data_IF_467379350882
#
_entry.id   IF_467379350882
#
_cell.length_a   1.000
_cell.length_b   1.000
_cell.length_c   1.000
_cell.angle_alpha   90.00
_cell.angle_beta   90.00
_cell.angle_gamma   90.00
#
_symmetry.space_group_name_H-M   'P 1'
#
loop_
_entity.id
_entity.type
_entity.pdbx_description
1 polymer ?
#
# COMPACT_ATOMS: atom_id res chain seq x y z
N UNK A 1 66.50 72.69 -125.81
CA UNK A 1 65.08 73.58 -125.40
C UNK A 1 64.53 72.60 -124.41
N UNK A 2 63.87 71.10 -124.59
CA UNK A 2 63.23 70.30 -124.46
C UNK A 2 63.27 69.52 -123.40
N UNK A 3 64.91 69.38 -122.90
CA UNK A 3 65.29 69.07 -120.84
C UNK A 3 64.36 69.87 -120.20
N UNK A 4 65.07 71.15 -120.33
CA UNK A 4 64.58 72.42 -118.67
C UNK A 4 63.16 72.30 -119.06
N UNK A 5 62.05 71.98 -119.90
CA UNK A 5 61.05 71.99 -119.66
C UNK A 5 60.52 70.95 -118.74
N UNK A 6 60.55 69.54 -119.19
CA UNK A 6 60.46 68.33 -118.56
C UNK A 6 61.05 67.94 -116.77
N UNK A 7 62.52 68.86 -116.88
CA UNK A 7 62.31 69.30 -115.39
C UNK A 7 61.62 69.67 -114.57
N UNK A 8 61.10 70.85 -115.48
CA UNK A 8 60.04 71.85 -114.56
C UNK A 8 58.49 71.15 -114.42
N UNK A 9 58.08 70.27 -115.24
CA UNK A 9 57.12 69.47 -115.09
C UNK A 9 57.40 68.39 -114.44
N UNK A 10 58.36 67.67 -114.29
CA UNK A 10 58.73 66.38 -112.73
C UNK A 10 59.05 67.43 -111.73
N UNK A 11 59.59 68.54 -111.63
CA UNK A 11 59.81 69.37 -110.04
C UNK A 11 58.12 69.52 -109.70
N UNK A 12 57.11 69.64 -110.32
CA UNK A 12 55.40 69.92 -110.14
C UNK A 12 54.84 68.85 -109.73
N UNK A 13 55.24 67.97 -110.72
CA UNK A 13 54.55 66.77 -110.15
C UNK A 13 55.37 65.95 -108.81
N UNK A 14 55.92 65.80 -108.63
CA UNK A 14 57.06 65.25 -107.78
C UNK A 14 57.19 66.13 -106.45
N UNK A 15 56.87 67.75 -106.37
CA UNK A 15 56.18 68.51 -105.23
C UNK A 15 54.84 67.93 -104.88
N UNK A 16 53.87 67.90 -105.86
CA UNK A 16 51.94 67.20 -105.37
C UNK A 16 52.60 66.28 -104.99
N UNK A 17 52.81 64.94 -105.26
CA UNK A 17 53.36 63.81 -104.88
C UNK A 17 53.14 63.61 -103.28
N UNK A 18 54.24 64.63 -103.26
CA UNK A 18 54.91 64.75 -102.07
C UNK A 18 54.62 65.46 -101.00
N UNK A 19 53.42 66.68 -101.52
CA UNK A 19 52.64 66.98 -100.55
C UNK A 19 50.97 65.73 -100.25
N UNK A 20 50.93 64.79 -101.48
CA UNK A 20 50.02 63.68 -100.99
C UNK A 20 50.61 63.12 -100.29
N UNK A 21 51.40 62.83 -100.81
CA UNK A 21 52.52 61.79 -99.70
C UNK A 21 52.53 62.19 -98.24
N UNK A 22 53.04 63.45 -97.85
CA UNK A 22 52.83 64.21 -96.48
C UNK A 22 51.20 63.99 -95.89
N UNK A 23 50.42 64.54 -96.63
CA UNK A 23 48.85 64.68 -96.53
C UNK A 23 48.32 63.23 -96.02
N UNK A 24 48.58 62.49 -96.58
CA UNK A 24 48.41 61.13 -96.85
C UNK A 24 49.18 60.19 -95.42
N UNK A 25 50.43 60.45 -95.13
CA UNK A 25 51.23 59.95 -93.90
C UNK A 25 50.27 60.31 -92.99
N UNK A 26 49.96 62.22 -92.47
CA UNK A 26 49.54 62.39 -91.76
C UNK A 26 48.08 61.96 -91.24
N UNK A 27 47.44 61.60 -92.09
CA UNK A 27 45.97 60.84 -91.82
C UNK A 27 46.95 59.49 -91.23
N UNK A 28 47.59 58.60 -91.92
CA UNK A 28 47.82 57.51 -91.55
C UNK A 28 48.44 57.35 -90.07
N UNK A 29 48.88 58.14 -89.65
CA UNK A 29 49.60 58.81 -88.27
C UNK A 29 48.22 58.68 -87.64
N UNK A 30 47.02 59.64 -87.85
CA UNK A 30 46.38 59.87 -86.81
C UNK A 30 45.41 58.60 -86.65
N UNK A 31 45.14 57.79 -87.83
CA UNK A 31 44.54 56.69 -87.59
C UNK A 31 44.97 55.81 -86.47
N UNK A 32 46.36 55.31 -87.08
CA UNK A 32 46.83 54.88 -85.65
C UNK A 32 47.03 54.93 -84.66
N UNK A 33 46.93 56.56 -84.26
CA UNK A 33 46.96 56.70 -82.96
C UNK A 33 45.38 56.80 -81.99
N UNK A 34 44.67 56.88 -83.26
CA UNK A 34 43.60 56.84 -82.80
C UNK A 34 42.48 55.27 -82.31
N UNK A 35 43.41 54.47 -83.66
CA UNK A 35 43.24 52.79 -83.11
C UNK A 35 43.99 52.69 -81.82
N UNK A 36 45.64 52.63 -81.69
CA UNK A 36 46.14 52.68 -80.70
C UNK A 36 45.33 53.17 -79.45
N UNK A 37 44.59 54.43 -79.33
CA UNK A 37 43.69 54.49 -78.16
C UNK A 37 42.58 54.13 -77.87
N UNK A 38 42.31 53.59 -79.06
CA UNK A 38 41.04 52.58 -78.35
C UNK A 38 41.22 51.61 -78.37
N UNK A 39 42.78 51.03 -78.66
CA UNK A 39 42.86 49.36 -78.03
C UNK A 39 43.20 49.75 -76.96
N UNK A 40 43.94 50.50 -76.16
CA UNK A 40 44.01 51.10 -74.94
C UNK A 40 42.79 51.08 -73.97
N UNK A 41 42.12 52.05 -74.43
CA UNK A 41 40.91 51.88 -73.74
C UNK A 41 40.08 50.45 -73.71
N UNK A 42 40.15 49.69 -74.71
CA UNK A 42 39.15 48.34 -74.63
C UNK A 42 40.11 47.73 -73.58
N UNK A 43 41.09 47.47 -73.74
CA UNK A 43 42.16 46.94 -72.30
C UNK A 43 41.84 47.05 -71.43
N UNK A 44 41.78 48.15 -70.93
CA UNK A 44 41.82 49.23 -69.72
C UNK A 44 39.98 48.56 -69.29
N UNK A 45 39.08 48.52 -69.93
CA UNK A 45 38.01 48.04 -69.76
C UNK A 45 37.67 46.79 -69.50
N UNK A 46 38.53 46.06 -70.31
CA UNK A 46 38.45 44.28 -70.34
C UNK A 46 39.45 44.28 -68.87
N UNK A 47 40.31 44.14 -69.01
CA UNK A 47 40.78 44.49 -67.56
C UNK A 47 40.30 44.52 -66.53
N UNK A 48 39.15 45.78 -66.66
CA UNK A 48 38.15 46.37 -65.16
C UNK A 48 37.40 45.43 -64.72
N UNK A 49 36.64 44.56 -65.79
CA UNK A 49 35.56 44.01 -65.95
C UNK A 49 36.35 42.35 -65.65
N UNK A 50 37.29 41.49 -65.95
CA UNK A 50 38.21 40.63 -65.26
C UNK A 50 38.50 41.01 -63.93
N UNK A 51 38.83 41.82 -63.25
CA UNK A 51 39.28 42.15 -61.97
C UNK A 51 38.16 42.26 -61.12
N UNK A 52 36.77 42.67 -61.85
CA UNK A 52 35.54 42.49 -61.09
C UNK A 52 35.46 41.07 -61.02
N UNK A 53 35.13 40.63 -61.87
CA UNK A 53 34.93 38.78 -62.02
C UNK A 53 35.98 38.35 -60.78
N UNK A 54 37.14 38.54 -60.91
CA UNK A 54 37.90 38.10 -59.80
C UNK A 54 37.30 38.13 -58.54
N UNK A 55 37.20 39.59 -58.40
CA UNK A 55 36.57 39.55 -57.21
C UNK A 55 35.68 38.84 -56.81
N UNK A 56 34.56 39.02 -58.05
CA UNK A 56 33.03 38.01 -57.16
C UNK A 56 33.23 36.79 -57.37
N UNK A 57 34.00 36.06 -57.97
CA UNK A 57 34.65 34.76 -57.93
C UNK A 57 35.56 34.30 -56.51
N UNK A 58 36.22 35.30 -55.89
CA UNK A 58 36.81 35.48 -54.85
C UNK A 58 36.03 35.27 -53.60
N UNK A 59 34.89 36.59 -53.31
CA UNK A 59 33.91 36.16 -52.58
C UNK A 59 33.04 35.02 -52.11
N UNK A 60 32.60 34.31 -53.58
CA UNK A 60 31.92 33.58 -53.84
C UNK A 60 32.53 32.23 -53.49
N UNK A 61 33.91 32.22 -53.38
CA UNK A 61 34.80 30.96 -52.83
C UNK A 61 34.65 31.22 -51.30
N UNK A 62 34.87 32.01 -50.77
CA UNK A 62 34.63 32.41 -49.40
C UNK A 62 33.57 31.98 -49.06
N UNK A 63 32.73 32.53 -49.24
CA UNK A 63 30.87 32.72 -48.88
C UNK A 63 30.70 30.75 -48.92
N UNK A 64 31.24 29.99 -50.16
CA UNK A 64 30.92 28.62 -50.08
C UNK A 64 31.88 27.44 -49.19
N UNK A 65 33.17 28.10 -48.46
CA UNK A 65 33.66 27.89 -47.69
C UNK A 65 32.76 27.96 -46.24
N UNK A 66 32.64 29.41 -45.98
CA UNK A 66 31.84 29.22 -44.89
C UNK A 66 30.68 28.48 -44.70
N UNK A 67 30.06 28.28 -46.10
CA UNK A 67 29.02 27.04 -45.87
C UNK A 67 29.24 26.15 -45.50
N UNK A 68 30.15 25.36 -45.91
CA UNK A 68 30.66 24.19 -46.06
C UNK A 68 31.41 23.86 -44.51
N UNK A 69 32.05 24.92 -43.88
CA UNK A 69 32.35 24.89 -42.34
C UNK A 69 31.09 24.78 -41.36
N UNK A 70 29.77 25.68 -41.87
CA UNK A 70 28.67 25.57 -41.24
C UNK A 70 27.88 24.21 -41.30
N UNK A 71 27.68 23.64 -42.29
CA UNK A 71 27.41 22.53 -42.70
C UNK A 71 28.24 21.37 -41.74
N UNK A 72 29.48 21.52 -41.65
CA UNK A 72 30.34 20.38 -41.07
C UNK A 72 30.41 20.49 -39.41
N UNK A 73 30.02 21.93 -39.09
CA UNK A 73 29.62 22.24 -37.73
C UNK A 73 28.00 21.74 -37.29
N UNK A 74 27.09 21.65 -37.81
CA UNK A 74 25.68 21.39 -37.83
C UNK A 74 25.93 19.63 -38.11
N UNK A 75 26.52 19.48 -38.45
CA UNK A 75 26.59 17.80 -38.88
C UNK A 75 27.05 16.90 -37.75
N UNK A 76 28.60 17.67 -37.07
CA UNK A 76 28.63 17.48 -35.60
C UNK A 76 28.18 17.55 -34.72
N UNK A 77 27.52 18.42 -34.07
CA UNK A 77 26.69 19.02 -33.42
C UNK A 77 25.82 17.73 -33.58
N UNK A 78 24.86 17.42 -34.69
CA UNK A 78 23.54 16.47 -34.49
C UNK A 78 24.04 14.66 -34.31
N UNK A 79 25.56 14.26 -34.91
CA UNK A 79 26.10 13.61 -34.38
C UNK A 79 26.74 13.44 -32.94
N UNK A 80 26.94 14.20 -32.28
CA UNK A 80 26.68 14.23 -30.74
C UNK A 80 25.82 14.46 -30.24
N UNK A 81 24.67 15.23 -30.67
CA UNK A 81 23.42 15.03 -30.11
C UNK A 81 22.64 13.18 -29.90
N UNK A 82 23.03 12.96 -31.25
CA UNK A 82 22.63 11.66 -31.47
C UNK A 82 23.06 10.54 -30.52
N UNK A 83 24.71 10.58 -30.45
CA UNK A 83 25.69 9.39 -29.31
C UNK A 83 24.66 10.19 -28.40
N UNK A 84 24.74 10.97 -27.42
CA UNK A 84 24.27 11.50 -25.87
C UNK A 84 23.04 11.13 -26.10
N UNK A 85 21.75 10.92 -27.15
CA UNK A 85 20.57 10.49 -27.02
C UNK A 85 20.99 8.54 -27.01
N UNK A 86 21.62 7.97 -27.42
CA UNK A 86 22.28 6.80 -27.10
C UNK A 86 22.38 5.99 -25.57
N UNK A 87 23.67 6.73 -25.67
CA UNK A 87 24.00 6.70 -24.05
C UNK A 87 22.64 6.66 -23.18
N UNK A 88 22.53 7.67 -23.21
CA UNK A 88 21.24 7.73 -22.08
C UNK A 88 19.86 6.84 -21.88
N UNK A 89 19.75 6.41 -23.29
CA UNK A 89 18.82 5.18 -23.88
C UNK A 89 19.80 3.90 -23.33
N UNK A 90 20.24 3.64 -23.36
CA UNK A 90 21.39 2.95 -23.02
C UNK A 90 21.27 2.53 -21.61
N UNK A 91 21.50 3.82 -20.77
CA UNK A 91 21.27 3.65 -19.02
C UNK A 91 19.89 3.40 -18.37
N UNK A 92 19.14 4.17 -19.53
CA UNK A 92 17.59 4.36 -19.05
C UNK A 92 17.16 2.79 -18.98
N UNK A 93 17.18 1.88 -20.45
CA UNK A 93 17.01 0.46 -20.57
C UNK A 93 17.89 -0.13 -19.33
N UNK A 94 19.07 -0.09 -18.93
CA UNK A 94 19.76 -0.60 -17.47
C UNK A 94 19.55 -0.51 -16.66
N UNK A 95 18.78 0.86 -16.47
CA UNK A 95 18.25 1.35 -14.90
C UNK A 95 16.71 -0.06 -15.00
N UNK A 96 16.51 0.43 -16.38
CA UNK A 96 14.66 -0.19 -16.05
C UNK A 96 14.79 -1.72 -15.90
N UNK A 97 15.90 -2.88 -16.37
CA UNK A 97 16.12 -4.18 -16.19
C UNK A 97 16.74 -4.27 -14.78
N UNK A 98 17.46 -3.29 -14.12
CA UNK A 98 17.88 -3.46 -12.80
C UNK A 98 16.26 -3.20 -11.78
N UNK A 99 15.53 -2.66 -12.45
CA UNK A 99 14.70 -2.42 -11.26
C UNK A 99 13.32 -3.68 -11.46
N UNK A 100 12.91 -4.16 -12.50
CA UNK A 100 12.58 -5.51 -13.07
C UNK A 100 13.35 -6.50 -12.05
N UNK A 101 14.60 -6.23 -11.99
CA UNK A 101 14.86 -7.79 -11.12
C UNK A 101 14.81 -7.68 -9.73
N UNK A 102 14.73 -6.00 -9.03
CA UNK A 102 14.95 -5.97 -8.08
C UNK A 102 13.48 -5.78 -7.19
N UNK A 103 12.65 -6.14 -8.83
CA UNK A 103 10.80 -6.49 -8.17
C UNK A 103 10.52 -7.46 -8.14
N UNK A 104 10.84 -8.72 -8.83
CA UNK A 104 10.76 -9.98 -9.09
C UNK A 104 10.92 -10.84 -7.43
N UNK A 105 11.96 -10.01 -6.34
CA UNK A 105 12.04 -10.66 -4.98
C UNK A 105 10.50 -10.60 -3.94
N UNK A 106 10.61 -9.07 -3.86
CA UNK A 106 9.32 -8.48 -3.04
C UNK A 106 7.70 -9.16 -3.68
N UNK A 107 7.85 -9.61 -5.04
CA UNK A 107 6.44 -10.21 -5.80
C UNK A 107 6.69 -11.71 -5.24
N UNK A 108 7.75 -12.38 -5.03
CA UNK A 108 7.93 -13.78 -4.92
C UNK A 108 7.45 -13.34 -3.39
N UNK A 109 7.82 -12.67 -2.48
CA UNK A 109 7.95 -12.88 -0.97
C UNK A 109 6.64 -12.12 -0.48
N UNK A 110 5.73 -11.53 -1.51
CA UNK A 110 4.36 -11.02 -1.25
C UNK A 110 3.20 -12.56 -1.76
N UNK A 111 3.78 -13.35 -2.33
CA UNK A 111 3.26 -14.56 -3.02
C UNK A 111 3.22 -15.70 -2.05
N UNK A 112 4.46 -15.48 -1.43
CA UNK A 112 4.42 -16.60 0.05
C UNK A 112 3.82 -16.04 1.25
N UNK A 113 3.57 -14.47 1.73
CA UNK A 113 2.98 -14.05 2.51
C UNK A 113 1.87 -14.41 2.42
N UNK A 114 1.34 -13.67 0.72
CA UNK A 114 -0.07 -14.39 0.87
C UNK A 114 -1.02 -16.07 1.42
N UNK A 115 0.23 -16.89 0.88
CA UNK A 115 -0.42 -18.20 1.02
C UNK A 115 0.09 -18.68 2.71
N UNK A 116 0.92 -17.84 3.11
CA UNK A 116 0.59 -18.18 4.26
C UNK A 116 -0.46 -17.44 5.61
N UNK A 117 -0.46 -16.46 4.92
CA UNK A 117 -2.40 -16.45 5.55
C UNK A 117 -3.44 -17.03 5.14
N UNK A 118 -3.47 -17.50 4.39
CA UNK A 118 -4.38 -18.77 3.25
C UNK A 118 -4.40 -19.91 4.35
N UNK A 119 -3.00 -20.13 4.53
CA UNK A 119 -3.40 -21.53 5.27
C UNK A 119 -3.91 -21.01 6.87
N UNK A 120 -3.42 -19.87 7.34
CA UNK A 120 -3.84 -19.44 8.47
C UNK A 120 -4.88 -19.05 9.22
N UNK A 121 -5.87 -18.72 7.94
CA UNK A 121 -7.17 -18.88 7.91
C UNK A 121 -7.99 -19.79 7.99
N UNK A 122 -7.54 -20.67 7.27
CA UNK A 122 -8.17 -22.30 7.23
C UNK A 122 -8.18 -22.69 8.63
N UNK A 123 -6.66 -22.89 9.64
CA UNK A 123 -6.61 -23.16 10.69
C UNK A 123 -7.85 -22.34 11.78
N UNK A 124 -7.57 -21.40 11.57
CA UNK A 124 -8.55 -20.52 12.42
C UNK A 124 -10.19 -20.80 12.50
N UNK A 125 -10.42 -20.96 10.88
CA UNK A 125 -11.62 -21.78 11.01
C UNK A 125 -11.90 -23.16 11.10
N UNK A 126 -11.50 -24.00 11.17
CA UNK A 126 -11.00 -25.25 12.01
C UNK A 126 -11.37 -25.25 13.33
N UNK A 127 -10.27 -24.55 14.10
CA UNK A 127 -10.37 -24.21 15.41
C UNK A 127 -11.63 -23.55 15.66
N UNK A 128 -12.08 -22.69 14.93
CA UNK A 128 -13.50 -21.79 15.42
C UNK A 128 -14.70 -22.96 15.26
N UNK A 129 -14.42 -24.17 14.46
CA UNK A 129 -15.63 -25.19 14.15
C UNK A 129 -15.44 -26.10 15.49
N UNK A 130 -14.46 -26.51 16.29
CA UNK A 130 -13.96 -27.14 16.88
C UNK A 130 -14.74 -26.39 18.13
N UNK A 131 -14.16 -25.28 18.37
CA UNK A 131 -14.68 -24.55 19.98
C UNK A 131 -15.94 -24.18 19.66
N UNK A 132 -16.69 -24.86 18.66
CA UNK A 132 -18.44 -24.77 18.33
C UNK A 132 -19.24 -25.92 18.58
N UNK A 133 -18.37 -27.07 17.91
CA UNK A 133 -18.66 -28.20 18.38
C UNK A 133 -18.37 -28.45 19.83
N UNK A 134 -17.52 -28.39 20.25
CA UNK A 134 -16.88 -28.35 22.34
C UNK A 134 -18.67 -27.93 22.89
N UNK A 135 -18.83 -26.60 22.48
CA UNK A 135 -19.89 -25.33 22.95
C UNK A 135 -21.04 -26.75 23.06
N UNK A 136 -21.44 -26.83 22.09
CA UNK A 136 -22.49 -27.67 21.73
C UNK A 136 -22.56 -28.91 22.43
N UNK A 137 -21.57 -29.94 22.63
CA UNK A 137 -21.76 -30.95 23.20
C UNK A 137 -21.45 -30.68 24.97
N UNK A 138 -21.15 -29.45 25.27
CA UNK A 138 -21.14 -29.22 26.80
C UNK A 138 -22.72 -29.04 27.33
N UNK A 139 -23.36 -28.26 26.02
CA UNK A 139 -24.96 -27.79 26.08
C UNK A 139 -25.71 -28.81 26.11
N UNK A 140 -25.30 -29.96 25.11
CA UNK A 140 -26.17 -31.15 25.51
C UNK A 140 -25.85 -32.51 26.59
N UNK A 141 -24.78 -32.36 27.02
CA UNK A 141 -24.31 -32.64 28.08
C UNK A 141 -25.18 -32.72 29.49
N UNK A 142 -25.15 -30.94 29.16
CA UNK A 142 -25.67 -30.33 30.60
C UNK A 142 -27.34 -30.52 30.64
N UNK A 143 -27.90 -30.60 29.37
CA UNK A 143 -29.11 -30.59 29.05
C UNK A 143 -29.78 -32.81 29.60
N UNK A 144 -28.71 -33.35 29.26
CA UNK A 144 -29.01 -34.85 29.59
C UNK A 144 -28.54 -34.96 31.11
N UNK A 145 -27.87 -34.18 31.73
CA UNK A 145 -27.61 -34.42 33.06
C UNK A 145 -28.65 -33.90 33.83
N UNK A 146 -29.39 -32.94 33.49
CA UNK A 146 -30.45 -31.90 34.00
C UNK A 146 -32.00 -33.04 33.64
N UNK A 147 -31.68 -33.65 32.73
CA UNK A 147 -32.93 -34.77 32.52
C UNK A 147 -32.84 -35.86 33.17
N UNK A 148 -31.68 -36.49 33.66
CA UNK A 148 -31.61 -37.64 34.53
C UNK A 148 -31.71 -36.89 35.69
N UNK A 149 -31.58 -35.24 36.75
CA UNK A 149 -31.67 -35.23 37.77
C UNK A 149 -33.77 -34.95 37.79
N UNK A 150 -33.86 -34.91 36.70
CA UNK A 150 -35.35 -34.67 36.69
C UNK A 150 -36.10 -35.96 37.24
N UNK A 151 -35.60 -36.92 36.46
CA UNK A 151 -36.30 -38.05 36.41
C UNK A 151 -35.76 -39.03 37.89
N UNK A 152 -34.92 -38.95 38.21
CA UNK A 152 -34.63 -39.01 39.56
C UNK A 152 -35.20 -38.61 41.20
N UNK A 153 -35.44 -37.19 40.83
CA UNK A 153 -35.96 -36.54 41.86
C UNK A 153 -37.69 -37.02 41.61
N UNK A 154 -38.46 -37.26 40.24
CA UNK A 154 -40.08 -38.08 40.20
C UNK A 154 -39.97 -39.16 40.50
N UNK A 155 -38.48 -39.63 40.59
CA UNK A 155 -38.49 -41.34 41.48
C UNK A 155 -38.90 -40.93 42.99
N UNK A 156 -37.96 -40.56 43.55
CA UNK A 156 -38.05 -40.10 45.00
C UNK A 156 -39.34 -39.77 45.50
N UNK A 157 -40.11 -38.33 44.55
CA UNK A 157 -41.46 -37.92 44.66
C UNK A 157 -42.58 -39.25 44.96
N UNK A 158 -42.57 -40.02 43.84
CA UNK A 158 -43.33 -41.29 43.51
C UNK A 158 -43.27 -42.10 44.89
N UNK A 159 -41.83 -42.67 45.33
CA UNK A 159 -41.24 -43.35 46.47
C UNK A 159 -41.92 -42.77 48.10
N UNK A 160 -41.72 -41.23 48.07
CA UNK A 160 -42.28 -40.51 49.05
C UNK A 160 -44.33 -41.08 49.30
N UNK A 161 -44.50 -40.36 48.01
CA UNK A 161 -46.06 -40.28 47.89
C UNK A 161 -46.27 -41.96 48.36
N UNK A 162 -45.84 -43.21 48.04
CA UNK A 162 -46.07 -44.52 48.69
C UNK A 162 -45.99 -44.65 49.92
N UNK A 163 -45.05 -44.22 50.67
CA UNK A 163 -44.85 -44.51 51.68
C UNK A 163 -45.79 -43.40 52.40
N UNK A 164 -46.07 -42.10 52.81
CA UNK A 164 -46.86 -41.66 52.98
C UNK A 164 -48.23 -41.88 52.97
N UNK A 165 -48.80 -42.54 52.02
CA UNK A 165 -49.76 -43.54 51.47
C UNK A 165 -50.13 -44.45 52.30
N UNK A 166 -49.36 -45.61 52.83
CA UNK A 166 -49.02 -46.69 53.79
C UNK A 166 -49.13 -46.04 54.73
N UNK A 167 -48.55 -44.77 55.53
CA UNK A 167 -48.73 -44.52 56.66
C UNK A 167 -49.93 -43.78 57.11
N UNK A 168 -50.91 -43.08 56.06
CA UNK A 168 -52.17 -42.95 56.22
C UNK A 168 -52.81 -44.32 56.39
N UNK A 169 -52.51 -44.89 55.46
CA UNK A 169 -53.21 -46.41 55.51
C UNK A 169 -53.42 -47.24 57.27
N UNK A 170 -52.28 -46.97 57.68
CA UNK A 170 -51.95 -47.35 59.11
C UNK A 170 -52.72 -46.48 60.02
N UNK A 171 -52.21 -45.12 60.00
CA UNK A 171 -53.46 -44.29 60.71
C UNK A 171 -54.79 -44.43 60.74
N UNK A 172 -54.75 -45.15 59.54
CA UNK A 172 -56.73 -44.84 59.57
C UNK A 172 -57.17 -46.17 60.29
N UNK A 173 -56.05 -47.12 60.37
CA UNK A 173 -56.78 -48.38 60.70
C UNK A 173 -56.55 -48.21 62.32
N UNK A 174 -55.47 -47.76 63.19
CA UNK A 174 -55.12 -47.35 64.27
C UNK A 174 -56.40 -46.99 65.14
N UNK A 175 -57.36 -45.99 64.59
CA UNK A 175 -58.82 -46.00 65.23
C UNK A 175 -59.64 -46.65 65.24
N UNK A 176 -59.69 -47.73 64.52
CA UNK A 176 -60.59 -48.86 64.33
C UNK A 176 -60.36 -50.00 65.05
N UNK A 177 -59.20 -50.04 65.42
CA UNK A 177 -58.52 -51.25 66.36
C UNK A 177 -58.68 -51.05 67.54
N UNK A 178 -58.42 -49.42 68.17
CA UNK A 178 -59.04 -48.99 69.32
C UNK A 178 -60.57 -49.24 69.50
N UNK A 179 -61.58 -48.43 68.49
CA UNK A 179 -62.75 -48.71 68.69
C UNK A 179 -63.42 -49.52 69.03
N UNK A 180 -63.11 -51.18 69.21
CA UNK A 180 -63.80 -52.20 69.58
C UNK A 180 -63.79 -52.65 71.14
N UNK A 181 -62.03 -52.15 71.41
CA UNK A 181 -61.90 -51.35 72.85
C UNK A 181 -62.74 -50.90 73.85
N UNK A 182 -63.40 -49.88 73.41
CA UNK A 182 -64.22 -48.86 74.04
C UNK A 182 -65.58 -49.05 73.60
N UNK A 183 -66.16 -49.91 72.75
CA UNK A 183 -67.55 -50.69 72.78
C UNK A 183 -67.32 -51.61 73.36
N UNK A 184 -66.56 -52.31 73.96
CA UNK A 184 -66.40 -53.69 75.09
C UNK A 184 -66.74 -52.78 76.20
N UNK A 185 -65.97 -52.18 76.59
CA UNK A 185 -65.94 -51.25 77.82
C UNK A 185 -67.08 -50.79 78.30
N UNK A 186 -68.24 -49.93 76.81
CA UNK A 186 -69.30 -49.61 77.20
C UNK A 186 -70.18 -50.93 76.95
N UNK A 187 -70.50 -52.09 76.77
CA UNK A 187 -71.12 -53.40 76.56
C UNK A 187 -71.20 -53.82 78.66
N UNK A 188 -70.00 -53.43 79.06
CA UNK A 188 -69.36 -54.23 80.10
C UNK A 188 -69.89 -53.31 81.04
N UNK A 189 -70.31 -51.90 81.11
CA UNK A 189 -70.90 -50.87 81.88
C UNK A 189 -69.72 -50.35 82.58
N UNK A 190 -68.61 -50.29 82.15
CA UNK A 190 -66.98 -50.26 83.15
C UNK A 190 -67.19 -48.48 82.49
N UNK A 191 -66.80 -47.47 83.61
CA UNK A 191 -65.85 -45.98 82.87
C UNK A 191 -64.53 -46.69 82.40
N UNK A 192 -64.83 -45.39 81.23
CA UNK A 192 -63.21 -45.41 81.23
C UNK A 192 -62.18 -45.01 81.95
N UNK A 193 -61.46 -45.36 82.47
CA UNK A 193 -60.19 -44.88 83.73
C UNK A 193 -59.56 -43.62 82.36
N UNK A 194 -59.76 -42.39 83.49
CA UNK A 194 -59.69 -41.20 83.41
C UNK A 194 -57.74 -41.31 82.14
N UNK A 195 -57.18 -42.21 82.75
CA UNK A 195 -55.53 -42.70 82.37
C UNK A 195 -55.60 -43.06 80.69
N UNK A 196 -56.37 -43.68 80.45
CA UNK A 196 -56.93 -44.20 79.45
C UNK A 196 -57.46 -43.45 78.22
N UNK A 197 -58.37 -42.71 78.64
CA UNK A 197 -59.23 -41.63 78.17
C UNK A 197 -58.30 -40.41 77.75
N UNK A 198 -57.07 -40.40 78.62
CA UNK A 198 -56.05 -39.29 77.92
C UNK A 198 -55.00 -40.08 77.01
N UNK A 199 -54.49 -41.35 77.24
CA UNK A 199 -54.34 -41.80 76.50
C UNK A 199 -54.32 -41.84 74.83
N UNK A 200 -55.87 -42.04 74.47
CA UNK A 200 -56.39 -42.37 73.15
C UNK A 200 -56.63 -41.11 73.00
N UNK A 201 -56.85 -39.78 73.25
CA UNK A 201 -56.74 -38.52 72.89
C UNK A 201 -55.33 -38.45 72.65
N UNK A 202 -54.14 -38.47 73.40
CA UNK A 202 -52.28 -38.19 73.01
C UNK A 202 -52.21 -38.98 71.61
N UNK A 203 -52.90 -40.00 71.57
CA UNK A 203 -52.84 -40.97 69.89
C UNK A 203 -53.59 -39.94 69.18
N UNK A 204 -54.36 -39.82 69.13
CA UNK A 204 -55.04 -39.12 68.39
C UNK A 204 -54.57 -37.84 68.06
N UNK A 205 -53.96 -37.05 68.65
CA UNK A 205 -53.60 -35.48 68.54
C UNK A 205 -51.88 -35.88 67.90
N UNK A 206 -51.53 -37.29 68.11
CA UNK A 206 -49.98 -37.45 67.85
C UNK A 206 -50.18 -38.16 66.05
N UNK A 207 -51.24 -38.63 65.96
CA UNK A 207 -51.60 -38.82 64.37
C UNK A 207 -52.11 -37.73 63.62
N UNK A 208 -52.90 -37.08 64.27
CA UNK A 208 -52.88 -35.42 63.36
C UNK A 208 -51.59 -34.41 63.49
N UNK A 209 -50.82 -34.82 64.16
CA UNK A 209 -49.37 -33.96 64.18
C UNK A 209 -48.72 -34.77 63.05
N UNK A 210 -48.55 -36.07 62.92
CA UNK A 210 -48.02 -36.77 61.72
C UNK A 210 -48.52 -36.43 60.52
N UNK A 211 -49.83 -36.32 60.16
CA UNK A 211 -50.70 -36.00 59.05
C UNK A 211 -50.47 -34.77 58.61
N UNK A 212 -49.99 -33.56 59.31
CA UNK A 212 -49.80 -32.80 59.00
C UNK A 212 -48.54 -32.13 58.39
N UNK A 213 -47.62 -33.38 58.94
CA UNK A 213 -46.02 -32.91 58.19
C UNK A 213 -45.66 -34.03 56.94
N UNK A 214 -46.82 -35.17 57.01
CA UNK A 214 -46.29 -35.76 55.75
C UNK A 214 -46.44 -35.02 54.29
N UNK A 215 -47.34 -34.34 54.55
CA UNK A 215 -46.94 -33.04 52.92
C UNK A 215 -46.21 -32.60 52.34
N UNK A 216 -45.16 -32.13 53.59
CA UNK A 216 -44.22 -31.60 53.72
C UNK A 216 -42.69 -32.27 53.35
N UNK A 217 -42.74 -33.64 53.43
CA UNK A 217 -42.08 -34.66 52.88
C UNK A 217 -41.62 -34.82 51.19
N UNK A 218 -43.45 -34.24 50.81
CA UNK A 218 -42.99 -34.23 49.01
C UNK A 218 -42.43 -33.68 48.38
N UNK A 219 -42.45 -32.09 49.61
CA UNK A 219 -41.50 -30.74 48.79
C UNK A 219 -39.88 -30.76 49.35
N UNK A 220 -39.54 -31.66 50.29
CA UNK A 220 -38.15 -31.98 50.37
C UNK A 220 -37.13 -32.19 49.32
N UNK A 221 -36.08 -30.98 49.38
CA UNK A 221 -35.02 -31.91 48.21
C UNK A 221 -34.46 -32.65 49.09
N UNK A 222 -33.76 -33.66 48.41
CA UNK A 222 -32.59 -34.76 49.02
C UNK A 222 -31.48 -33.99 49.19
N UNK A 223 -30.95 -33.01 48.19
CA UNK A 223 -29.66 -32.46 48.44
C UNK A 223 -29.61 -31.66 49.71
N UNK A 224 -28.82 -32.30 50.86
CA UNK A 224 -28.38 -31.48 52.19
C UNK A 224 -27.20 -30.63 51.57
N UNK A 225 -27.84 -29.59 51.17
CA UNK A 225 -27.03 -28.22 50.68
C UNK A 225 -26.40 -27.81 52.19
N UNK A 226 -25.40 -28.19 52.43
CA UNK A 226 -25.27 -26.79 53.70
C UNK A 226 -24.96 -25.81 52.64
N UNK A 227 -25.74 -24.59 52.97
CA UNK A 227 -25.77 -23.66 52.29
C UNK A 227 -24.17 -22.50 52.16
N UNK A 228 -24.17 -22.52 53.57
CA UNK A 228 -23.11 -22.13 53.47
C UNK A 228 -21.58 -22.76 53.03
N UNK A 229 -21.36 -23.79 52.79
CA UNK A 229 -19.64 -24.56 52.31
C UNK A 229 -20.81 -24.27 50.64
N UNK A 230 -21.39 -24.57 50.33
CA UNK A 230 -21.70 -24.03 48.80
C UNK A 230 -21.77 -22.75 48.08
N UNK A 231 -21.75 -21.47 49.16
CA UNK A 231 -21.81 -19.89 49.02
C UNK A 231 -20.20 -19.76 48.98
N UNK A 232 -19.55 -20.76 50.60
CA UNK A 232 -18.10 -20.61 50.27
C UNK A 232 -16.93 -20.60 48.77
N UNK A 233 -17.19 -22.28 48.76
CA UNK A 233 -16.82 -22.24 47.38
C UNK A 233 -17.16 -22.02 46.29
N UNK A 234 -18.32 -20.94 45.80
CA UNK A 234 -18.58 -20.03 45.13
C UNK A 234 -17.65 -19.35 44.99
N UNK A 235 -18.00 -18.58 46.34
CA UNK A 235 -16.82 -17.48 46.70
C UNK A 235 -15.25 -17.54 45.83
N UNK A 236 -15.12 -18.39 46.59
CA UNK A 236 -13.57 -18.88 46.10
C UNK A 236 -12.94 -18.93 44.67
N UNK A 237 -14.10 -19.69 44.19
CA UNK A 237 -14.17 -19.28 42.39
C UNK A 237 -13.95 -18.34 41.81
N UNK A 238 -15.01 -17.26 42.43
CA UNK A 238 -15.11 -16.16 41.72
C UNK A 238 -14.46 -15.11 41.91
N UNK A 239 -13.65 -15.28 43.18
CA UNK A 239 -12.04 -14.74 43.65
C UNK A 239 -11.00 -15.38 42.76
N UNK A 240 -10.82 -16.36 42.42
CA UNK A 240 -9.87 -16.96 41.41
C UNK A 240 -10.21 -16.66 39.81
N UNK A 241 -11.61 -16.77 40.05
CA UNK A 241 -11.87 -16.23 38.56
C UNK A 241 -11.82 -14.60 38.32
N UNK A 242 -12.18 -14.02 39.31
CA UNK A 242 -11.67 -12.38 39.13
C UNK A 242 -10.20 -12.30 39.18
N UNK A 243 -9.39 -12.75 39.84
CA UNK A 243 -7.61 -12.92 40.00
C UNK A 243 -7.16 -13.06 38.27
N UNK A 244 -7.66 -14.25 38.12
CA UNK A 244 -7.78 -14.56 36.93
C UNK A 244 -7.47 -14.17 35.60
N UNK A 245 -8.99 -13.75 35.19
CA UNK A 245 -9.32 -11.92 34.74
C UNK A 245 -8.54 -10.85 34.63
N UNK A 246 -8.29 -10.26 35.83
CA UNK A 246 -7.44 -8.97 36.07
C UNK A 246 -5.97 -9.64 35.49
N UNK A 247 -5.70 -10.56 35.71
CA UNK A 247 -4.31 -11.35 34.89
C UNK A 247 -4.49 -11.18 33.63
N UNK A 248 -5.02 -11.83 32.68
CA UNK A 248 -5.56 -12.02 31.25
C UNK A 248 -5.13 -10.08 31.00
N UNK A 249 -6.03 -9.19 31.58
CA UNK A 249 -6.45 -8.18 31.46
C UNK A 249 -5.50 -7.34 31.33
N UNK A 250 -4.37 -7.77 32.61
CA UNK A 250 -3.48 -6.65 32.30
C UNK A 250 -2.31 -7.31 31.32
N UNK A 251 -1.78 -8.53 31.32
CA UNK A 251 -1.25 -9.00 30.11
C UNK A 251 -1.86 -8.76 28.45
N UNK A 252 -3.04 -8.22 28.49
CA UNK A 252 -3.30 -8.03 27.21
C UNK A 252 -2.78 -6.59 26.98
N UNK A 253 -2.86 -5.54 28.26
CA UNK A 253 -2.70 -4.08 27.73
C UNK A 253 -1.29 -4.04 27.38
N UNK A 254 -0.27 -4.92 28.90
CA UNK A 254 1.10 -4.99 28.49
C UNK A 254 1.37 -5.11 27.04
N UNK A 255 0.48 -6.38 25.97
CA UNK A 255 1.13 -6.51 24.98
C UNK A 255 0.38 -5.29 23.81
N UNK A 256 -0.68 -4.59 24.22
CA UNK A 256 -1.06 -3.85 23.41
C UNK A 256 -0.18 -2.42 23.80
N UNK A 257 0.18 -2.20 24.63
CA UNK A 257 1.52 -1.38 25.22
C UNK A 257 2.77 -1.63 23.94
N UNK A 258 3.58 -2.92 24.09
CA UNK A 258 4.51 -3.61 23.55
C UNK A 258 4.01 -3.47 22.11
N UNK A 259 3.30 -3.46 21.54
CA UNK A 259 2.66 -2.82 19.81
C UNK A 259 2.84 -1.52 19.86
N UNK A 260 2.56 -0.77 20.33
CA UNK A 260 2.11 0.64 20.51
C UNK A 260 3.65 0.96 20.41
N UNK A 261 4.44 1.08 20.98
CA UNK A 261 5.82 0.99 21.18
C UNK A 261 6.55 0.54 20.07
N UNK A 262 6.72 -0.64 19.73
CA UNK A 262 6.89 -0.65 17.95
C UNK A 262 6.55 -0.12 17.13
N UNK A 263 5.16 -0.08 17.00
CA UNK A 263 4.74 0.63 16.23
C UNK A 263 5.15 2.01 15.87
N UNK A 264 5.34 2.71 17.11
CA UNK A 264 6.06 4.14 16.92
C UNK A 264 7.57 4.03 16.50
N UNK A 265 8.38 2.90 17.22
CA UNK A 265 9.65 2.95 16.70
C UNK A 265 10.04 2.52 14.97
N UNK A 266 8.66 1.81 14.27
CA UNK A 266 8.93 1.60 13.15
C UNK A 266 8.44 3.22 12.59
N UNK A 267 7.46 3.67 12.53
CA UNK A 267 7.10 5.18 12.18
C UNK A 267 8.30 5.97 12.10
N UNK A 268 8.93 6.23 13.50
CA UNK A 268 10.40 6.85 13.37
C UNK A 268 11.45 6.51 12.61
N UNK A 269 11.21 5.08 12.18
CA UNK A 269 12.85 4.44 11.47
C UNK A 269 12.11 5.30 9.68
N UNK A 270 10.97 4.78 9.33
CA UNK A 270 10.10 5.32 8.22
C UNK A 270 10.05 6.81 7.84
N UNK A 271 10.06 7.47 8.90
CA UNK A 271 10.47 8.96 8.79
C UNK A 271 11.82 9.41 8.38
N UNK A 272 12.80 8.84 9.47
CA UNK A 272 14.19 8.76 9.00
C UNK A 272 14.51 8.48 7.72
N UNK A 273 14.13 7.72 7.27
CA UNK A 273 14.68 7.17 5.87
C UNK A 273 13.58 8.10 4.50
N UNK A 274 13.05 8.87 4.72
CA UNK A 274 12.29 9.86 3.97
C UNK A 274 13.28 10.66 4.17
N UNK A 275 13.44 11.47 5.47
CA UNK A 275 14.38 12.08 5.95
C UNK A 275 15.62 12.31 5.28
N UNK A 276 16.17 11.03 4.83
CA UNK A 276 17.52 10.86 4.29
C UNK A 276 17.54 10.93 2.66
N UNK A 277 16.32 10.69 2.16
CA UNK A 277 16.05 10.36 0.74
C UNK A 277 15.94 11.72 0.58
N UNK A 278 15.01 12.40 1.10
CA UNK A 278 14.78 14.29 1.15
C UNK A 278 16.31 14.86 0.77
N UNK A 279 16.73 14.59 1.82
CA UNK A 279 18.09 15.03 2.48
C UNK A 279 19.61 14.96 1.16
N UNK A 280 19.60 13.61 0.63
CA UNK A 280 20.02 13.54 -0.58
C UNK A 280 19.78 13.73 -1.73
N UNK A 281 18.50 14.20 -2.08
CA UNK A 281 18.10 14.72 -3.17
C UNK A 281 18.04 16.30 -3.51
N UNK A 282 18.04 17.10 -2.00
CA UNK A 282 18.15 18.61 -2.03
C UNK A 282 19.87 18.42 -1.91
N UNK A 283 20.54 17.69 -1.41
CA UNK A 283 22.45 17.77 -1.61
C UNK A 283 22.46 17.93 -3.26
N UNK A 284 21.86 17.15 -3.68
CA UNK A 284 21.99 17.05 -5.95
C UNK A 284 21.56 18.51 -6.29
N UNK A 285 20.35 18.96 -5.60
CA UNK A 285 19.64 20.30 -6.04
C UNK A 285 20.84 21.49 -5.72
N UNK A 286 21.62 21.40 -4.20
CA UNK A 286 22.08 22.47 -4.25
C UNK A 286 23.80 22.15 -4.86
N UNK A 287 23.92 21.12 -5.44
CA UNK A 287 25.21 20.74 -6.16
C UNK A 287 25.32 21.44 -7.19
N UNK A 288 23.95 21.01 -8.24
CA UNK A 288 23.32 21.22 -9.50
C UNK A 288 23.39 23.62 -9.36
N UNK A 289 22.55 23.66 -8.44
CA UNK A 289 23.06 25.22 -8.67
C UNK A 289 23.90 25.69 -8.37
N UNK A 290 25.04 25.12 -7.69
CA UNK A 290 26.24 25.91 -7.57
C UNK A 290 26.99 25.87 -8.78
N UNK A 291 26.99 24.34 -9.70
CA UNK A 291 27.47 24.14 -10.82
C UNK A 291 27.15 25.54 -11.71
N UNK A 292 25.53 25.12 -11.61
CA UNK A 292 25.16 26.44 -12.77
C UNK A 292 25.41 28.14 -12.22
N UNK A 293 25.70 28.52 -10.86
CA UNK A 293 26.31 29.65 -10.42
C UNK A 293 27.56 29.77 -11.27
N UNK A 294 28.45 28.82 -11.26
CA UNK A 294 30.06 28.53 -11.48
C UNK A 294 29.74 28.66 -12.99
N UNK A 295 29.22 28.62 -13.91
CA UNK A 295 29.12 28.70 -15.45
C UNK A 295 28.68 29.97 -15.58
N UNK A 296 27.65 30.21 -14.73
CA UNK A 296 26.94 32.06 -15.02
C UNK A 296 28.04 32.64 -14.87
N UNK A 297 29.02 32.90 -14.02
CA UNK A 297 30.18 33.40 -13.65
C UNK A 297 31.19 33.56 -14.29
N UNK A 298 31.44 32.16 -14.98
CA UNK A 298 32.69 31.91 -15.81
C UNK A 298 31.77 32.69 -17.63
N UNK A 299 31.13 32.56 -17.68
CA UNK A 299 30.11 33.27 -18.87
C UNK A 299 30.22 34.72 -18.99
N UNK A 300 29.76 35.22 -17.42
CA UNK A 300 30.09 36.96 -17.66
C UNK A 300 31.46 37.25 -17.51
N UNK A 301 32.66 36.21 -17.12
CA UNK A 301 34.07 36.72 -17.33
C UNK A 301 34.49 36.75 -18.43
N UNK A 302 33.61 35.74 -19.55
CA UNK A 302 34.00 36.05 -21.00
C UNK A 302 33.37 36.59 -22.07
N UNK A 303 32.22 36.99 -21.32
CA UNK A 303 31.86 38.28 -21.94
C UNK A 303 32.02 39.83 -21.86
N UNK A 304 32.71 40.11 -20.90
CA UNK A 304 32.77 41.38 -20.45
C UNK A 304 34.77 41.76 -20.40
#
# INVERSE_FOLDING_TARGET
MEEEGMKRINAIESNREEAWERQLSVFCERAKHEAEKMTKELERRGRATLDEIERTLEAKKRESSALQADRENRIWEYEHTVENIRTRKQDEESASERLWQAMQQPEQELSLRQSAIETREQQLEMVQLDRARGREAIMQERHSIEAARRTVREERCRQRRQWIHQVKEMNAKFPEEVRPLAEERKKKREQAKANEDVAERALAADIKTIEEYLPRLISLEDIPVNPEETDIIRRQFDEVFKQEEQTYLASAEDEKSRKERLGRGLEVYRQRMLDEYVAKKNEKLHDAEATEHHLSSVVDQVLN
#
